data_IF_102930540321
#
_entry.id   IF_102930540321
#
_cell.length_a   1.000
_cell.length_b   1.000
_cell.length_c   1.000
_cell.angle_alpha   90.00
_cell.angle_beta   90.00
_cell.angle_gamma   90.00
#
_symmetry.space_group_name_H-M   'P 1'
#
loop_
_entity.id
_entity.type
_entity.pdbx_description
1 polymer ?
#
# COMPACT_ATOMS: atom_id res chain seq x y z
N UNK A 1 -13.88 7.84 2.02
CA UNK A 1 -13.68 6.62 2.51
C UNK A 1 -12.74 5.86 2.17
N UNK A 2 -11.82 5.34 2.08
CA UNK A 2 -10.71 4.28 1.29
C UNK A 2 -10.91 3.06 2.50
N UNK A 3 -11.35 2.00 1.79
CA UNK A 3 -10.76 0.42 2.55
C UNK A 3 -9.55 -0.37 1.69
N UNK A 4 -8.61 -0.81 2.86
CA UNK A 4 -7.68 -1.75 2.55
C UNK A 4 -8.41 -2.91 2.01
N UNK A 5 -8.41 -3.81 1.08
CA UNK A 5 -8.49 -4.90 0.61
C UNK A 5 -7.81 -6.10 0.71
N UNK A 6 -7.78 -7.20 1.89
CA UNK A 6 -6.42 -7.58 2.13
C UNK A 6 -7.22 -9.25 2.81
N UNK A 7 -6.36 -10.07 3.02
CA UNK A 7 -7.23 -11.07 3.43
C UNK A 7 -5.98 -11.42 5.16
N UNK A 8 -5.19 -10.82 5.44
CA UNK A 8 -4.50 -10.87 6.68
C UNK A 8 -5.02 -10.83 7.64
N UNK A 9 -5.44 -9.72 7.97
CA UNK A 9 -6.51 -9.60 9.04
C UNK A 9 -7.61 -10.56 9.79
N UNK A 10 -7.92 -11.19 8.65
CA UNK A 10 -9.22 -11.71 8.63
C UNK A 10 -8.98 -13.27 8.70
N UNK A 11 -7.49 -13.85 8.54
CA UNK A 11 -6.91 -14.68 8.49
C UNK A 11 -6.14 -15.51 9.96
N UNK A 12 -6.47 -16.93 10.35
CA UNK A 12 -5.74 -17.18 11.30
C UNK A 12 -4.10 -17.33 10.98
N UNK A 13 -3.23 -17.78 9.71
CA UNK A 13 -2.70 -17.44 9.94
C UNK A 13 -1.55 -16.43 10.03
N UNK A 14 -1.98 -15.24 9.35
CA UNK A 14 -1.77 -13.87 9.20
C UNK A 14 -0.60 -13.53 7.70
N UNK A 15 -1.28 -14.40 6.67
CA UNK A 15 -0.94 -13.96 5.46
C UNK A 15 -1.57 -13.73 4.55
N UNK A 16 -1.22 -13.23 3.40
CA UNK A 16 -2.28 -11.95 2.80
C UNK A 16 -3.44 -12.70 1.51
N UNK A 17 -3.06 -14.00 1.72
CA UNK A 17 -3.91 -14.78 0.09
C UNK A 17 -4.97 -16.17 1.39
N UNK A 18 -5.40 -17.25 0.24
CA UNK A 18 -5.33 -18.34 0.87
C UNK A 18 -3.94 -19.24 0.55
N UNK A 19 -3.81 -20.10 1.57
CA UNK A 19 -2.66 -21.46 1.65
C UNK A 19 -3.02 -22.58 1.53
N UNK A 20 -1.99 -22.68 0.64
CA UNK A 20 -1.35 -24.24 -0.23
C UNK A 20 -0.75 -25.09 0.60
N UNK A 21 -0.56 -25.75 1.67
CA UNK A 21 0.80 -26.03 2.31
C UNK A 21 1.28 -24.48 3.22
N UNK A 22 2.65 -24.87 2.87
CA UNK A 22 3.49 -23.22 3.33
C UNK A 22 3.24 -21.74 2.12
N UNK A 23 2.86 -22.22 0.93
CA UNK A 23 2.86 -21.05 -0.13
C UNK A 23 1.06 -21.06 0.30
N UNK A 24 1.39 -19.61 -0.34
CA UNK A 24 0.08 -18.68 -0.82
C UNK A 24 -0.49 -18.90 -2.23
N UNK A 25 -1.55 -19.71 -2.17
CA UNK A 25 -2.34 -19.60 -3.69
C UNK A 25 -3.14 -18.67 -3.89
N UNK A 26 -2.44 -18.33 -5.37
CA UNK A 26 -2.98 -16.67 -5.70
C UNK A 26 -4.15 -17.15 -6.30
N UNK A 27 -4.42 -17.79 -6.79
CA UNK A 27 -5.55 -18.04 -7.97
C UNK A 27 -6.98 -18.67 -7.07
N UNK A 28 -7.00 -19.46 -6.15
CA UNK A 28 -8.00 -18.60 -5.23
C UNK A 28 -8.22 -17.80 -3.74
N UNK A 29 -7.14 -17.11 -4.20
CA UNK A 29 -7.46 -16.25 -3.69
C UNK A 29 -7.86 -14.77 -4.13
N UNK A 30 -7.66 -14.85 -5.40
CA UNK A 30 -8.37 -13.61 -6.01
C UNK A 30 -10.31 -13.54 -5.93
N UNK A 31 -10.97 -14.51 -5.85
CA UNK A 31 -12.08 -14.54 -5.39
C UNK A 31 -12.62 -13.94 -4.24
N UNK A 32 -11.98 -14.30 -3.19
CA UNK A 32 -12.10 -13.63 -1.76
C UNK A 32 -11.74 -12.10 -1.77
N UNK A 33 -10.55 -12.02 -2.60
CA UNK A 33 -10.58 -10.40 -2.76
C UNK A 33 -11.58 -9.34 -3.32
N UNK A 34 -11.86 -10.11 -4.10
CA UNK A 34 -13.34 -9.50 -4.89
C UNK A 34 -14.07 -9.41 -3.64
N UNK A 35 -14.41 -10.72 -3.32
CA UNK A 35 -15.96 -10.64 -2.73
C UNK A 35 -15.13 -9.16 -1.23
N UNK A 36 -14.86 -9.49 -1.06
CA UNK A 36 -14.04 -8.30 0.20
C UNK A 36 -14.68 -6.88 -0.20
N UNK A 37 -13.60 -7.04 -1.73
CA UNK A 37 -14.10 -5.35 -2.19
C UNK A 37 -15.24 -4.90 -2.69
N UNK A 38 -16.39 -5.92 -3.33
CA UNK A 38 -17.76 -5.77 -3.30
C UNK A 38 -18.25 -5.65 -1.64
N UNK A 39 -17.99 -6.48 -0.84
CA UNK A 39 -18.55 -6.10 0.42
C UNK A 39 -18.61 -4.69 1.02
N UNK A 40 -17.19 -4.28 0.80
CA UNK A 40 -17.02 -2.95 1.22
C UNK A 40 -17.57 -1.80 0.63
N UNK A 41 -18.01 -1.81 -1.04
CA UNK A 41 -18.62 -1.26 -1.99
C UNK A 41 -20.11 -1.04 -1.43
N UNK A 42 -20.37 -2.47 -1.25
CA UNK A 42 -21.91 -2.18 -0.28
C UNK A 42 -21.91 -1.68 0.79
N UNK A 43 -21.30 -1.65 1.86
CA UNK A 43 -21.16 -0.83 3.12
C UNK A 43 -20.91 1.15 2.60
N UNK A 44 -20.79 1.66 1.28
CA UNK A 44 -20.18 2.51 0.97
C UNK A 44 -19.19 3.10 1.37
N UNK A 45 -17.98 1.98 0.73
CA UNK A 45 -16.85 2.54 0.54
C UNK A 45 -16.82 3.67 -0.28
N UNK A 46 -16.03 4.62 -0.49
CA UNK A 46 -15.94 5.66 -1.39
C UNK A 46 -14.51 4.89 -2.82
N UNK A 47 -13.99 4.29 -2.29
CA UNK A 47 -12.91 3.59 -3.05
C UNK A 47 -12.13 2.49 -2.16
N UNK A 48 -11.66 1.46 -2.93
CA UNK A 48 -11.29 0.11 -2.38
C UNK A 48 -9.37 -0.15 -2.53
N UNK A 49 -8.66 -0.21 -1.78
CA UNK A 49 -7.41 -0.65 -2.11
C UNK A 49 -6.51 -2.10 -1.94
N UNK A 50 -6.62 -2.79 -2.92
CA UNK A 50 -6.24 -3.79 -2.29
C UNK A 50 -4.50 -4.00 -2.40
N UNK A 51 -4.42 -4.87 -0.97
CA UNK A 51 -2.48 -4.65 -0.51
C UNK A 51 -2.18 -6.49 -0.63
N UNK A 52 -2.85 -6.96 -1.08
CA UNK A 52 -2.07 -8.33 -0.67
C UNK A 52 -1.20 -9.03 -1.72
N UNK A 53 -0.59 -8.10 -2.93
CA UNK A 53 -0.55 -8.36 -3.93
C UNK A 53 0.14 -9.73 -5.05
N UNK A 54 -1.55 -10.07 -4.82
CA UNK A 54 -2.15 -11.25 -5.85
C UNK A 54 -1.66 -10.65 -7.25
N UNK A 55 -1.00 -11.60 -7.65
CA UNK A 55 -1.11 -11.26 -9.38
C UNK A 55 -2.86 -11.71 -10.63
N UNK A 56 -2.81 -10.28 -11.02
CA UNK A 56 -4.17 -10.37 -11.25
C UNK A 56 -5.21 -9.67 -10.36
N UNK A 57 -5.23 -9.05 -9.33
CA UNK A 57 -6.36 -8.60 -8.04
C UNK A 57 -6.94 -7.53 -8.30
N UNK A 58 -6.25 -6.54 -9.21
CA UNK A 58 -6.82 -5.69 -10.03
C UNK A 58 -8.06 -5.90 -11.17
N UNK A 59 -8.01 -6.77 -11.87
CA UNK A 59 -8.82 -7.38 -12.60
C UNK A 59 -9.67 -7.94 -11.85
N UNK A 60 -9.79 -8.79 -11.61
CA UNK A 60 -10.88 -9.74 -10.53
C UNK A 60 -11.35 -8.70 -9.55
N UNK A 61 -10.90 -7.74 -9.12
CA UNK A 61 -11.31 -6.88 -7.99
C UNK A 61 -12.51 -6.09 -9.00
N UNK A 62 -12.28 -5.40 -9.67
CA UNK A 62 -12.69 -4.50 -11.13
C UNK A 62 -14.22 -5.14 -11.58
N UNK A 63 -13.83 -6.75 -12.10
CA UNK A 63 -14.56 -7.10 -13.02
C UNK A 63 -15.91 -7.79 -11.52
N UNK A 64 -15.46 -8.12 -10.50
CA UNK A 64 -16.28 -8.38 -9.36
C UNK A 64 -16.92 -7.34 -9.08
N UNK A 65 -16.54 -6.04 -9.03
CA UNK A 65 -17.57 -4.74 -9.00
C UNK A 65 -18.65 -4.26 -9.58
N UNK A 66 -17.88 -4.52 -11.18
CA UNK A 66 -18.75 -4.18 -12.17
C UNK A 66 -19.88 -5.09 -12.42
N UNK A 67 -19.82 -6.31 -11.88
CA UNK A 67 -20.98 -7.35 -11.97
C UNK A 67 -21.79 -6.96 -10.76
N UNK A 68 -21.58 -6.32 -9.99
CA UNK A 68 -22.08 -5.74 -8.80
C UNK A 68 -22.59 -4.40 -8.87
N UNK A 69 -22.67 -4.04 -9.98
CA UNK A 69 -22.72 -2.34 -10.47
C UNK A 69 -22.28 -1.52 -9.37
N UNK A 70 -21.01 -1.72 -9.23
CA UNK A 70 -20.33 -0.45 -8.55
C UNK A 70 -18.82 -0.49 -9.41
N UNK A 71 -19.05 0.31 -11.02
CA UNK A 71 -18.59 0.18 -11.81
C UNK A 71 -17.78 1.75 -11.59
N UNK A 72 -18.02 1.84 -10.82
CA UNK A 72 -17.86 4.00 -10.07
C UNK A 72 -16.96 3.98 -8.94
N UNK A 73 -16.72 2.64 -8.69
CA UNK A 73 -15.46 2.70 -7.10
C UNK A 73 -13.97 2.48 -7.91
N UNK A 74 -13.58 3.35 -7.52
CA UNK A 74 -12.32 3.07 -7.91
C UNK A 74 -11.42 2.66 -7.22
N UNK A 75 -10.31 2.01 -7.46
CA UNK A 75 -9.35 1.33 -7.12
C UNK A 75 -7.85 2.01 -6.89
N UNK A 76 -7.68 1.59 -5.84
CA UNK A 76 -6.17 2.18 -5.32
C UNK A 76 -5.35 1.01 -5.11
N UNK A 77 -4.67 0.65 -6.42
CA UNK A 77 -3.59 -1.16 -6.37
C UNK A 77 -2.26 -0.54 -5.68
N UNK A 78 -2.33 -1.24 -4.42
CA UNK A 78 -0.86 -1.16 -3.77
C UNK A 78 0.58 -1.93 -5.30
N UNK A 79 0.25 -1.56 -6.27
CA UNK A 79 1.05 -2.14 -7.10
C UNK A 79 2.68 -2.47 -7.03
N UNK A 80 3.15 -1.44 -6.55
CA UNK A 80 4.54 -1.49 -5.76
C UNK A 80 4.90 -1.90 -4.40
N UNK A 81 4.30 -2.67 -4.16
CA UNK A 81 4.59 -3.15 -2.55
C UNK A 81 5.60 -4.17 -2.12
N UNK A 82 6.90 -3.59 -1.13
CA UNK A 82 7.87 -4.37 -1.05
C UNK A 82 7.72 -5.08 -0.29
N UNK A 83 8.34 -6.37 -0.21
CA UNK A 83 8.82 -7.08 1.29
C UNK A 83 9.92 -6.42 1.77
N UNK A 84 9.77 -5.21 2.94
CA UNK A 84 10.32 -4.23 3.82
C UNK A 84 10.43 -4.73 5.18
N UNK A 85 11.62 -4.41 5.66
CA UNK A 85 11.69 -4.49 7.34
C UNK A 85 11.23 -3.07 7.83
N UNK A 86 10.82 -2.16 7.26
CA UNK A 86 10.00 -1.06 7.88
C UNK A 86 8.44 -0.91 8.16
N UNK A 87 8.00 -2.60 8.22
CA UNK A 87 6.70 -2.91 8.34
C UNK A 87 6.69 -3.67 9.98
N UNK A 88 7.73 -3.74 10.67
CA UNK A 88 7.36 -4.53 12.28
C UNK A 88 6.61 -3.33 12.64
N UNK A 89 6.62 -2.22 13.04
CA UNK A 89 5.46 -1.28 14.19
C UNK A 89 3.91 -1.39 13.40
N UNK A 90 3.53 -1.63 12.30
CA UNK A 90 2.31 -2.24 11.64
C UNK A 90 2.15 -3.13 11.89
N UNK A 91 2.90 -4.51 11.75
CA UNK A 91 2.35 -5.48 12.37
C UNK A 91 2.07 -5.99 13.40
N UNK A 92 2.77 -5.22 14.50
CA UNK A 92 2.35 -5.27 16.22
C UNK A 92 0.97 -4.66 16.22
N UNK A 93 0.56 -3.13 15.47
CA UNK A 93 -0.38 -2.38 16.04
C UNK A 93 -1.63 -3.15 14.64
N UNK A 94 -1.61 -3.80 14.09
CA UNK A 94 -2.17 -4.70 12.90
C UNK A 94 -2.01 -6.58 13.50
N UNK A 95 -2.02 -7.00 14.17
CA UNK A 95 -2.06 -8.53 14.87
C UNK A 95 -1.27 -9.45 13.66
N UNK A 96 -0.89 -8.66 12.69
CA UNK A 96 -0.75 -9.67 10.84
C UNK A 96 0.59 -9.99 10.74
N UNK A 97 1.49 -10.53 11.82
CA UNK A 97 2.45 -11.33 11.51
C UNK A 97 2.36 -12.67 10.94
N UNK A 98 2.87 -12.97 10.21
CA UNK A 98 2.63 -13.99 9.19
C UNK A 98 2.75 -15.17 10.69
N UNK A 99 2.26 -16.44 10.77
CA UNK A 99 2.88 -17.42 11.83
C UNK A 99 3.83 -18.47 11.65
N UNK A 100 4.27 -18.31 10.31
CA UNK A 100 5.07 -18.94 9.96
C UNK A 100 5.93 -18.60 8.53
N UNK A 101 7.30 -18.85 8.03
CA UNK A 101 7.62 -18.16 6.70
C UNK A 101 7.52 -16.70 6.60
N UNK A 102 8.02 -15.92 5.82
CA UNK A 102 7.44 -14.49 5.39
C UNK A 102 6.86 -13.94 4.21
N UNK A 103 6.66 -12.86 3.61
CA UNK A 103 6.26 -12.45 2.81
C UNK A 103 7.06 -12.71 1.55
N UNK A 104 7.85 -13.04 1.21
CA UNK A 104 8.92 -12.68 0.13
C UNK A 104 8.38 -13.47 -1.63
N UNK A 105 7.40 -14.40 -1.35
CA UNK A 105 6.81 -14.88 -2.57
C UNK A 105 6.06 -14.21 -3.43
N UNK A 106 5.24 -13.08 -2.97
CA UNK A 106 4.24 -12.10 -3.40
C UNK A 106 4.64 -10.85 -3.43
N UNK A 107 5.15 -10.15 -2.14
CA UNK A 107 5.76 -8.91 -2.11
C UNK A 107 7.13 -9.15 -2.29
N UNK A 108 7.72 -7.65 -3.20
CA UNK A 108 8.59 -7.66 -4.05
C UNK A 108 10.09 -7.75 -3.32
N UNK A 109 10.64 -8.01 -3.95
CA UNK A 109 12.67 -8.30 -3.53
C UNK A 109 12.73 -6.74 -3.43
N UNK A 110 13.28 -5.68 -2.06
CA UNK A 110 13.87 -4.49 -2.05
C UNK A 110 15.22 -3.89 -3.54
N UNK A 111 15.66 -5.07 -4.11
CA UNK A 111 16.52 -4.60 -4.97
C UNK A 111 15.54 -4.54 -6.55
N UNK A 112 14.51 -4.78 -6.57
CA UNK A 112 13.77 -4.90 -7.96
C UNK A 112 13.22 -3.16 -8.24
N UNK A 113 13.77 -2.69 -8.89
CA UNK A 113 13.52 -1.37 -9.15
C UNK A 113 12.27 -1.08 -10.98
N UNK A 114 13.17 -2.33 -11.42
CA UNK A 114 12.51 -2.58 -12.61
C UNK A 114 11.64 -3.27 -12.89
N UNK A 115 10.76 -4.10 -12.22
CA UNK A 115 10.14 -4.76 -11.43
C UNK A 115 8.63 -4.00 -10.99
N UNK A 116 9.08 -3.24 -9.99
CA UNK A 116 7.89 -2.44 -9.87
C UNK A 116 7.26 -1.54 -10.28
N UNK A 117 7.68 -0.99 -12.05
CA UNK A 117 7.23 -0.40 -13.21
C UNK A 117 6.34 -1.65 -14.19
N UNK A 118 6.68 -2.86 -14.31
CA UNK A 118 6.22 -3.62 -14.85
C UNK A 118 4.81 -4.10 -13.93
N UNK A 119 4.95 -4.11 -12.72
CA UNK A 119 3.63 -4.23 -11.55
C UNK A 119 2.37 -2.81 -11.50
N UNK A 120 3.58 -2.23 -11.84
CA UNK A 120 2.74 -0.96 -11.71
C UNK A 120 1.52 -0.82 -13.10
N UNK A 121 2.33 -1.21 -14.52
CA UNK A 121 1.98 -0.93 -15.53
C UNK A 121 0.72 -2.15 -15.75
N UNK A 122 0.82 -3.39 -15.12
CA UNK A 122 0.07 -3.73 -15.10
C UNK A 122 -1.29 -3.71 -14.58
N UNK A 123 -1.19 -3.48 -13.38
CA UNK A 123 -2.41 -2.92 -12.43
C UNK A 123 -2.76 -1.48 -13.41
N UNK A 124 -2.62 -1.16 -14.51
CA UNK A 124 -2.91 0.29 -14.60
C UNK A 124 -3.73 -0.66 -15.89
N UNK A 125 -3.50 -1.38 -16.76
CA UNK A 125 -3.88 -2.43 -17.44
C UNK A 125 -5.25 -3.13 -17.38
N UNK A 126 -5.04 -3.40 -15.98
CA UNK A 126 -6.26 -3.79 -15.35
C UNK A 126 -7.17 -2.90 -14.94
N UNK A 127 -6.68 -2.08 -15.19
CA UNK A 127 -8.00 -1.11 -14.12
C UNK A 127 -7.71 -0.22 -13.01
N UNK A 128 -6.66 -0.03 -12.43
CA UNK A 128 -6.45 0.55 -11.31
C UNK A 128 -6.59 2.06 -11.93
N UNK A 129 -7.15 2.95 -11.36
CA UNK A 129 -7.39 4.28 -11.21
C UNK A 129 -6.14 5.30 -10.42
N UNK A 130 -5.84 4.32 -9.20
CA UNK A 130 -4.10 5.42 -8.38
C UNK A 130 -3.79 3.92 -8.10
N UNK A 131 -2.16 4.21 -8.50
CA UNK A 131 -1.18 2.80 -8.33
C UNK A 131 -0.53 3.42 -6.82
N UNK A 132 0.22 2.27 -5.94
CA UNK A 132 0.83 3.26 -5.09
C UNK A 132 2.20 2.48 -4.88
N UNK A 133 3.05 3.26 -4.80
CA UNK A 133 4.54 2.71 -3.99
C UNK A 133 4.32 2.29 -2.21
N UNK A 134 4.66 1.22 -2.12
CA UNK A 134 4.96 1.06 -0.86
C UNK A 134 6.11 0.51 -0.52
N UNK A 135 7.07 0.49 1.05
CA UNK A 135 7.10 1.88 1.76
C UNK A 135 7.72 2.87 0.86
N UNK A 136 7.39 4.43 0.94
CA UNK A 136 7.46 5.26 0.52
C UNK A 136 9.28 5.94 0.50
N UNK A 137 9.75 5.99 1.67
CA UNK A 137 10.68 7.00 2.67
C UNK A 137 12.32 6.23 1.65
N UNK A 138 12.32 5.06 1.43
CA UNK A 138 13.59 4.30 0.95
C UNK A 138 13.64 4.37 -0.61
N UNK A 139 12.32 4.29 -1.03
CA UNK A 139 11.79 4.02 -2.56
C UNK A 139 11.08 5.19 -3.36
N UNK A 140 12.19 6.49 -2.82
CA UNK A 140 11.62 7.33 -3.62
C UNK A 140 11.76 7.78 -5.13
N UNK A 141 13.29 7.01 -5.37
CA UNK A 141 13.25 6.58 -6.89
C UNK A 141 12.66 6.02 -7.10
N UNK A 142 11.37 4.97 -6.86
CA UNK A 142 10.93 4.11 -7.42
C UNK A 142 9.32 5.05 -7.20
N UNK A 143 9.17 5.81 -6.75
CA UNK A 143 8.06 6.96 -7.13
C UNK A 143 8.63 7.54 -8.52
N UNK A 144 9.64 8.04 -7.98
CA UNK A 144 10.30 9.15 -9.22
C UNK A 144 10.23 8.53 -10.54
N UNK A 145 10.76 7.15 -10.41
CA UNK A 145 10.90 6.46 -11.95
C UNK A 145 9.35 6.24 -12.41
N UNK A 146 7.77 5.76 -11.29
CA UNK A 146 6.85 6.30 -11.93
C UNK A 146 6.32 7.22 -12.43
N UNK A 147 6.39 8.26 -11.69
CA UNK A 147 5.82 9.70 -12.07
C UNK A 147 6.43 10.11 -13.28
N UNK A 148 7.42 9.66 -14.06
CA UNK A 148 7.90 10.23 -15.31
C UNK A 148 7.34 9.05 -16.16
N UNK A 149 7.30 7.65 -16.16
CA UNK A 149 6.49 6.93 -17.02
C UNK A 149 5.29 6.63 -17.13
N UNK A 150 4.14 7.20 -15.69
CA UNK A 150 2.57 6.80 -16.21
C UNK A 150 1.98 8.25 -15.71
N UNK A 151 1.29 8.62 -16.42
CA UNK A 151 -0.13 9.68 -16.11
C UNK A 151 -0.83 9.29 -15.38
N UNK A 152 -0.71 8.23 -14.43
CA UNK A 152 -1.51 7.47 -13.59
C UNK A 152 -1.45 8.43 -12.28
N UNK A 153 -2.66 8.81 -11.23
CA UNK A 153 -2.08 9.62 -10.04
C UNK A 153 -1.46 8.10 -9.08
N UNK A 154 -0.02 8.84 -8.61
CA UNK A 154 0.63 8.17 -7.06
C UNK A 154 0.49 8.15 -6.07
N UNK A 155 0.00 6.98 -5.08
CA UNK A 155 -0.04 7.42 -4.15
C UNK A 155 1.18 6.87 -3.02
N UNK A 156 1.94 7.52 -2.30
CA UNK A 156 2.85 7.02 -1.46
C UNK A 156 2.48 6.45 -0.18
N UNK A 157 3.14 5.44 0.49
CA UNK A 157 2.58 4.77 1.49
C UNK A 157 3.95 5.84 2.63
N UNK A 158 4.20 6.74 3.29
CA UNK A 158 5.16 6.93 4.70
C UNK A 158 4.58 5.75 6.09
N UNK A 159 5.39 4.85 5.70
CA UNK A 159 5.26 3.53 6.78
C UNK A 159 5.55 3.94 8.03
N UNK A 160 4.56 2.78 8.75
CA UNK A 160 5.01 2.91 10.42
C UNK A 160 6.46 2.94 10.49
N UNK A 161 7.40 2.08 10.41
CA UNK A 161 8.86 2.01 10.08
C UNK A 161 9.40 3.49 10.13
N UNK A 162 9.46 4.05 9.44
CA UNK A 162 9.63 5.13 8.96
C UNK A 162 9.06 6.14 9.54
N UNK A 163 7.62 6.67 10.48
CA UNK A 163 7.12 7.27 11.16
C UNK A 163 7.91 6.79 12.97
N UNK A 164 8.19 5.73 13.20
CA UNK A 164 8.33 5.27 14.38
C UNK A 164 10.16 5.47 14.34
N UNK A 165 10.36 5.74 13.43
CA UNK A 165 12.29 6.08 13.32
C UNK A 165 12.49 7.41 13.54
N UNK A 166 11.67 8.97 13.04
CA UNK A 166 11.58 9.80 13.59
C UNK A 166 11.09 10.12 14.46
N UNK A 167 9.77 9.69 14.79
CA UNK A 167 9.71 9.56 16.51
C UNK A 167 10.33 8.86 17.59
N UNK A 168 10.99 8.14 17.40
CA UNK A 168 12.63 7.87 18.50
C UNK A 168 13.83 8.76 18.31
N UNK A 169 14.02 9.07 17.10
CA UNK A 169 14.95 10.11 16.81
C UNK A 169 14.63 11.57 17.67
N UNK A 170 13.39 11.81 17.23
CA UNK A 170 13.02 13.09 18.11
C UNK A 170 13.06 13.01 19.40
N UNK A 171 12.31 11.72 19.92
CA UNK A 171 12.19 11.56 21.44
C UNK A 171 13.65 11.68 22.48
N UNK A 172 14.68 11.00 21.57
CA UNK A 172 16.15 11.14 21.63
C UNK A 172 17.06 12.35 21.87
N UNK A 173 16.18 13.32 21.23
CA UNK A 173 16.82 14.87 21.18
C UNK A 173 17.89 14.84 19.69
N UNK A 174 17.75 13.61 18.91
CA UNK A 174 18.68 13.45 18.07
C UNK A 174 18.89 14.41 16.81
N UNK A 175 17.32 15.05 16.61
CA UNK A 175 16.88 15.54 15.47
C UNK A 175 15.69 16.48 16.00
N UNK A 176 15.24 17.13 15.11
CA UNK A 176 13.91 18.38 15.16
C UNK A 176 13.14 17.01 14.52
N UNK A 177 11.90 16.49 15.04
CA UNK A 177 11.11 15.43 14.64
C UNK A 177 9.89 16.32 13.69
N UNK A 178 9.56 17.73 14.20
CA UNK A 178 8.76 18.60 13.25
C UNK A 178 9.28 18.55 12.04
N UNK A 179 10.55 19.37 11.97
CA UNK A 179 11.13 19.59 11.06
C UNK A 179 11.42 18.44 10.10
N UNK A 180 11.97 17.47 10.74
CA UNK A 180 12.58 16.00 9.67
C UNK A 180 11.07 15.63 9.76
N UNK A 181 10.20 15.10 9.90
CA UNK A 181 8.97 14.57 9.54
C UNK A 181 8.37 15.46 8.00
N UNK A 182 8.54 16.86 8.33
CA UNK A 182 7.67 17.67 6.98
C UNK A 182 8.81 17.39 6.03
N UNK A 183 10.01 17.67 6.10
CA UNK A 183 11.18 16.95 4.58
C UNK A 183 10.72 15.49 4.44
N UNK A 184 10.28 14.66 5.27
CA UNK A 184 9.85 13.55 4.75
C UNK A 184 8.88 13.33 3.50
N UNK A 185 7.58 14.27 3.73
CA UNK A 185 6.62 14.53 3.27
C UNK A 185 6.78 15.31 2.26
N UNK A 186 7.29 16.48 1.98
CA UNK A 186 8.32 17.22 1.13
C UNK A 186 8.58 16.35 0.19
N UNK A 187 10.40 15.25 0.73
CA UNK A 187 10.61 14.52 -0.27
C UNK A 187 9.98 13.52 -1.32
N UNK A 188 8.90 12.95 -0.72
CA UNK A 188 7.46 12.08 -1.23
C UNK A 188 6.92 12.70 -2.11
N UNK A 189 6.48 14.17 -1.87
CA UNK A 189 5.79 14.87 -2.56
C UNK A 189 6.49 15.32 -3.88
N UNK A 190 7.79 15.70 -3.62
CA UNK A 190 8.96 16.06 -4.63
C UNK A 190 9.30 15.08 -5.62
N UNK A 191 9.74 13.63 -5.13
CA UNK A 191 9.35 12.67 -5.82
C UNK A 191 8.63 12.63 -6.88
N UNK A 192 7.04 12.62 -6.82
CA UNK A 192 6.40 12.55 -7.40
C UNK A 192 4.81 12.24 -7.18
N UNK A 193 4.21 11.59 -5.44
CA UNK A 193 3.41 11.70 -4.98
C UNK A 193 2.00 12.56 -5.24
N UNK A 194 1.12 11.82 -5.56
CA UNK A 194 0.16 12.84 -5.90
C UNK A 194 -0.74 12.94 -4.39
N UNK A 195 -0.75 11.51 -4.01
CA UNK A 195 -1.18 11.42 -2.58
C UNK A 195 -0.17 10.69 -1.73
N UNK A 196 -0.28 11.28 0.09
CA UNK A 196 0.44 10.15 0.74
C UNK A 196 -0.12 9.73 2.13
N UNK A 197 -0.05 8.43 2.35
CA UNK A 197 -0.60 7.67 3.37
C UNK A 197 0.41 8.02 4.31
N UNK A 198 0.14 8.82 5.47
CA UNK A 198 1.13 8.49 6.34
C UNK A 198 0.42 9.17 7.90
N UNK A 199 1.09 8.11 8.76
CA UNK A 199 0.61 8.12 10.98
C UNK A 199 0.84 10.00 10.70
N UNK A 200 1.52 10.31 10.18
CA UNK A 200 1.82 12.07 10.56
C UNK A 200 0.63 12.65 10.11
N UNK A 201 -0.34 12.50 9.42
CA UNK A 201 -1.25 13.12 8.64
C UNK A 201 -2.12 14.62 9.27
N UNK A 202 -2.10 14.17 10.55
CA UNK A 202 -3.02 15.14 11.33
C UNK A 202 -1.98 16.33 12.03
N UNK A 203 -0.62 15.92 12.34
CA UNK A 203 0.36 16.90 12.79
C UNK A 203 0.96 17.62 11.25
N UNK A 204 0.67 16.86 10.60
CA UNK A 204 1.32 17.72 8.84
C UNK A 204 0.05 18.88 9.05
N UNK A 205 -1.03 18.20 8.72
CA UNK A 205 -2.19 19.69 8.62
C UNK A 205 -2.06 20.92 9.19
N UNK A 206 -1.62 20.12 11.17
CA UNK A 206 -1.45 21.34 12.16
C UNK A 206 -0.86 22.31 11.71
N UNK A 207 0.72 22.04 10.88
CA UNK A 207 1.67 22.57 10.64
C UNK A 207 1.22 23.33 9.84
N UNK A 208 0.92 22.60 8.22
CA UNK A 208 0.45 23.48 7.20
C UNK A 208 -0.54 24.67 7.10
N UNK A 209 -1.35 24.33 8.21
CA UNK A 209 -2.52 25.62 8.41
C UNK A 209 -2.20 26.27 9.14
N UNK A 210 -0.77 26.56 9.71
CA UNK A 210 -0.45 27.56 10.05
C UNK A 210 0.37 29.21 9.45
N UNK A 211 0.67 28.28 8.11
CA UNK A 211 1.20 29.28 7.11
C UNK A 211 0.04 29.72 6.07
#
# INVERSE_FOLDING_TARGET
>A
MITDVCLCEYTDHGHCGVLDGEDVDNKATLPLLAKTAISHARAGADMVAPSAMMDGQVAAIRSGLDENNFCNIPIMGYSAKYASAFYGPFRIAAESSPRFGDRNSYQMAPTQGREAMREIAADIEEGADLVMVKPALAYLDVIKEASLQFDTPIAAYNVSGEYSMVAAAGQAGWLDQERSMMEILTSIKRAGADLIITYSAIQAAKILSRG
#
